data_IF_108649202363
#
_entry.id   IF_108649202363
#
_cell.length_a   1.000
_cell.length_b   1.000
_cell.length_c   1.000
_cell.angle_alpha   90.00
_cell.angle_beta   90.00
_cell.angle_gamma   90.00
#
_symmetry.space_group_name_H-M   'P 1'
#
loop_
_entity.id
_entity.type
_entity.pdbx_description
1 polymer ?
#
# COMPACT_ATOMS: atom_id res chain seq x y z
N UNK A 1 -9.72 -11.74 -11.64
CA UNK A 1 -8.74 -10.67 -10.81
C UNK A 1 -9.05 -9.48 -11.24
N UNK A 2 -9.53 -8.45 -9.90
CA UNK A 2 -10.39 -7.50 -10.21
C UNK A 2 -9.33 -6.69 -9.01
N UNK A 3 -8.94 -4.93 -9.29
CA UNK A 3 -8.60 -4.30 -8.91
C UNK A 3 -9.12 -3.70 -7.33
N UNK A 4 -10.81 -4.34 -7.35
CA UNK A 4 -11.67 -4.52 -6.11
C UNK A 4 -11.11 -5.35 -4.76
N UNK A 5 -10.17 -6.45 -4.97
CA UNK A 5 -9.56 -7.17 -4.18
C UNK A 5 -8.31 -7.02 -3.43
N UNK A 6 -7.73 -5.53 -3.66
CA UNK A 6 -6.83 -5.31 -3.72
C UNK A 6 -6.86 -3.96 -2.46
N UNK A 7 -6.09 -3.91 -1.43
CA UNK A 7 -6.37 -2.70 -0.18
C UNK A 7 -5.16 -2.10 -0.23
N UNK A 8 -4.57 -1.13 -0.03
CA UNK A 8 -3.57 -0.52 0.42
C UNK A 8 -3.96 0.54 1.91
N UNK A 9 -2.90 0.13 2.57
CA UNK A 9 -2.84 0.07 3.85
C UNK A 9 -1.73 1.39 4.40
N UNK A 10 -2.10 2.65 5.19
CA UNK A 10 -1.21 3.45 5.26
C UNK A 10 -1.36 3.71 7.29
N UNK A 11 -0.28 2.93 7.79
CA UNK A 11 -0.13 2.82 9.04
C UNK A 11 0.49 4.03 9.93
N UNK A 12 -0.11 4.81 10.26
CA UNK A 12 0.53 5.99 10.59
C UNK A 12 1.01 7.20 10.02
N UNK A 13 0.22 7.30 8.69
CA UNK A 13 1.07 8.49 8.00
C UNK A 13 1.26 9.59 8.64
N UNK A 14 2.22 10.37 8.39
CA UNK A 14 2.26 11.60 9.24
C UNK A 14 2.01 12.88 8.46
N UNK A 15 2.19 12.95 7.18
CA UNK A 15 2.49 14.20 6.18
C UNK A 15 0.80 13.82 5.51
N UNK A 16 -0.06 14.74 5.59
CA UNK A 16 -1.39 15.10 4.89
C UNK A 16 -0.93 15.08 3.60
N UNK A 17 -0.29 15.39 2.77
CA UNK A 17 0.34 15.63 1.23
C UNK A 17 0.34 14.57 1.32
N UNK A 18 1.09 13.22 1.80
CA UNK A 18 1.90 12.16 0.94
C UNK A 18 0.18 10.94 1.40
N UNK A 19 -0.87 11.30 2.17
CA UNK A 19 -1.56 10.33 2.35
C UNK A 19 -2.78 11.34 0.91
N UNK A 20 -3.17 12.35 0.49
CA UNK A 20 -3.45 12.51 -0.53
C UNK A 20 -2.88 12.27 -1.77
N UNK A 21 -1.44 12.46 -2.15
CA UNK A 21 -0.38 11.67 -3.27
C UNK A 21 -0.71 10.08 -3.63
N UNK A 22 -0.76 9.74 -2.09
CA UNK A 22 -1.33 7.85 -2.31
C UNK A 22 -2.27 8.31 -3.12
N UNK A 23 -3.52 8.04 -2.70
CA UNK A 23 -4.96 8.27 -2.61
C UNK A 23 -5.13 8.39 -4.63
N UNK A 24 -4.37 9.68 -5.02
CA UNK A 24 -3.93 10.17 -6.43
C UNK A 24 -3.41 9.28 -7.05
N UNK A 25 -2.33 8.71 -6.83
CA UNK A 25 -1.57 7.58 -7.08
C UNK A 25 -2.92 5.87 -7.65
N UNK A 26 -3.60 5.62 -6.39
CA UNK A 26 -4.23 4.65 -6.26
C UNK A 26 -5.35 5.32 -7.19
N UNK A 27 -5.66 6.31 -7.86
CA UNK A 27 -6.50 6.60 -8.80
C UNK A 27 -6.19 6.55 -10.06
N UNK A 28 -4.61 6.60 -9.94
CA UNK A 28 -4.10 6.63 -12.08
C UNK A 28 -4.20 5.12 -12.19
N UNK A 29 -4.13 4.04 -11.36
CA UNK A 29 -4.37 2.81 -11.79
C UNK A 29 -5.25 1.85 -11.54
N UNK A 30 -6.44 2.92 -10.97
CA UNK A 30 -7.43 2.20 -10.81
C UNK A 30 -7.86 1.18 -9.52
N UNK A 31 -7.12 1.70 -8.95
CA UNK A 31 -7.32 1.25 -7.38
C UNK A 31 -8.47 2.30 -6.33
N UNK A 32 -9.37 1.78 -5.33
CA UNK A 32 -9.90 2.42 -4.81
C UNK A 32 -9.75 2.25 -3.42
N UNK A 33 -9.59 1.27 -3.05
CA UNK A 33 -9.35 1.13 -1.21
C UNK A 33 -8.45 0.85 -1.01
N UNK A 34 -8.77 2.40 0.26
CA UNK A 34 -7.65 2.80 1.11
C UNK A 34 -8.14 2.90 2.62
N UNK A 35 -7.30 1.99 3.06
CA UNK A 35 -7.58 1.87 4.40
C UNK A 35 -6.64 2.62 5.40
N UNK A 36 -6.98 3.51 6.45
CA UNK A 36 -5.81 4.52 7.23
C UNK A 36 -5.52 3.97 8.22
N UNK A 37 -4.75 3.82 9.19
CA UNK A 37 -4.46 3.26 10.47
C UNK A 37 -3.78 5.02 11.65
N UNK A 38 -4.36 5.00 12.58
CA UNK A 38 -4.05 5.91 13.51
C UNK A 38 -3.05 7.07 12.89
N UNK A 39 -3.98 8.44 11.52
CA UNK A 39 -2.97 9.14 11.30
C UNK A 39 -2.68 10.23 12.27
N UNK A 40 -1.20 10.53 11.90
CA UNK A 40 -1.20 11.82 12.55
C UNK A 40 -1.71 12.88 12.70
N UNK A 41 -1.71 13.29 11.27
CA UNK A 41 -2.71 14.59 11.06
C UNK A 41 -4.55 14.19 10.86
N UNK A 42 -5.25 15.26 11.44
CA UNK A 42 -6.37 15.00 11.19
C UNK A 42 -7.00 14.36 9.85
N UNK A 43 -8.32 13.34 9.95
CA UNK A 43 -8.50 12.68 9.03
C UNK A 43 -9.70 12.63 8.70
N UNK A 44 -10.17 13.48 7.39
CA UNK A 44 -9.86 13.42 6.69
C UNK A 44 -9.79 15.45 6.83
N UNK A 45 -8.62 15.97 6.36
CA UNK A 45 -8.26 17.21 6.42
C UNK A 45 -8.06 18.19 4.67
N UNK A 46 -8.44 19.58 4.99
CA UNK A 46 -8.44 20.10 3.72
C UNK A 46 -6.91 19.94 3.02
N UNK A 47 -5.92 19.87 3.28
CA UNK A 47 -4.69 19.37 2.60
C UNK A 47 -5.02 18.36 2.01
N UNK A 48 -5.00 16.72 2.97
CA UNK A 48 -5.19 15.86 2.27
C UNK A 48 -6.34 15.61 0.96
N UNK A 49 -7.68 16.58 1.33
CA UNK A 49 -8.43 16.53 -0.13
C UNK A 49 -7.69 16.94 -1.04
N UNK A 50 -6.83 18.50 -1.13
CA UNK A 50 -6.22 19.02 -2.08
C UNK A 50 -5.16 18.09 -2.62
N UNK A 51 -4.65 17.93 -1.99
CA UNK A 51 -3.02 16.48 -2.79
C UNK A 51 -3.81 15.30 -3.30
N UNK A 52 -4.75 15.17 -3.11
CA UNK A 52 -5.82 13.75 -3.50
C UNK A 52 -5.84 14.68 -5.13
N UNK A 53 -6.31 15.48 -5.40
CA UNK A 53 -6.62 16.25 -6.79
C UNK A 53 -7.99 15.40 -7.01
N UNK A 54 -8.03 15.00 -7.96
CA UNK A 54 -9.24 14.23 -8.80
C UNK A 54 -9.47 12.90 -8.06
N UNK A 55 -8.76 12.28 -6.55
CA UNK A 55 -9.23 11.38 -5.72
C UNK A 55 -9.71 11.45 -4.73
N UNK A 56 -10.61 12.46 -4.24
CA UNK A 56 -10.89 12.86 -3.15
C UNK A 56 -12.42 11.58 -3.00
N UNK A 57 -12.70 11.32 -3.65
CA UNK A 57 -13.88 10.22 -3.27
C UNK A 57 -13.20 8.60 -2.79
N UNK A 58 -11.43 8.64 -3.10
CA UNK A 58 -10.73 7.25 -2.58
C UNK A 58 -10.68 8.01 -1.18
N UNK A 59 -10.56 9.22 -0.63
CA UNK A 59 -10.49 9.66 0.76
C UNK A 59 -11.65 9.60 1.35
N UNK A 60 -12.93 10.07 0.72
CA UNK A 60 -14.17 9.84 1.55
C UNK A 60 -14.77 8.76 1.77
N UNK A 61 -14.20 7.72 0.88
CA UNK A 61 -14.68 6.33 1.00
C UNK A 61 -13.59 5.56 2.07
N UNK A 62 -12.45 5.97 2.51
CA UNK A 62 -11.51 5.09 3.16
C UNK A 62 -11.82 4.80 4.57
N UNK A 63 -11.62 3.58 5.08
CA UNK A 63 -11.57 2.93 6.27
C UNK A 63 -10.65 3.51 7.20
N UNK A 64 -11.19 4.19 8.28
CA UNK A 64 -10.38 4.54 9.04
C UNK A 64 -10.14 3.49 10.39
N UNK A 65 -9.20 3.01 11.42
CA UNK A 65 -8.62 2.21 12.17
C UNK A 65 -7.82 2.71 13.16
N UNK A 66 -7.96 2.44 14.55
CA UNK A 66 -6.58 2.76 15.52
C UNK A 66 -5.72 1.76 15.65
N UNK A 67 -6.34 0.52 15.18
CA UNK A 67 -4.54 -0.74 15.48
C UNK A 67 -5.68 -1.06 13.56
N UNK A 68 -4.20 -1.74 13.75
CA UNK A 68 -3.64 -2.76 12.64
C UNK A 68 -4.72 -4.18 12.35
N UNK A 69 -4.60 -4.64 13.26
CA UNK A 69 -5.34 -5.99 13.47
C UNK A 69 -7.03 -5.84 12.91
N UNK A 70 -7.14 -4.84 13.44
CA UNK A 70 -9.32 -5.14 12.76
C UNK A 70 -9.30 -4.80 11.35
N UNK A 71 -8.03 -4.14 11.04
CA UNK A 71 -8.16 -4.06 9.52
C UNK A 71 -8.13 -5.02 8.86
N UNK A 72 -7.44 -6.20 9.04
CA UNK A 72 -6.51 -6.74 8.29
C UNK A 72 -8.21 -8.19 8.69
N UNK A 73 -9.28 -7.98 8.77
CA UNK A 73 -10.28 -8.99 9.36
C UNK A 73 -10.68 -9.84 7.69
N UNK A 74 -10.97 -8.64 7.23
CA UNK A 74 -10.99 -9.59 5.75
C UNK A 74 -10.35 -9.68 4.59
N UNK A 75 -8.91 -9.72 5.04
CA UNK A 75 -7.87 -9.52 4.19
C UNK A 75 -7.15 -11.29 4.09
N UNK A 76 -6.66 -11.70 2.77
CA UNK A 76 -6.16 -13.03 2.90
C UNK A 76 -4.69 -13.03 2.71
N UNK A 77 -4.01 -12.18 2.07
CA UNK A 77 -2.68 -12.23 2.36
C UNK A 77 -2.27 -10.29 2.31
N UNK A 78 -1.18 -10.61 3.58
CA UNK A 78 -0.45 -8.97 3.51
C UNK A 78 0.65 -8.92 3.11
N UNK A 79 1.01 -7.48 2.53
CA UNK A 79 2.40 -8.07 1.61
C UNK A 79 3.34 -6.46 2.30
N UNK A 80 3.99 -6.88 3.60
CA UNK A 80 4.31 -5.40 4.61
C UNK A 80 5.53 -4.96 3.17
N UNK A 81 5.71 -3.63 3.27
CA UNK A 81 6.89 -3.05 2.51
C UNK A 81 7.69 -2.59 3.42
N UNK A 82 9.18 -2.81 3.07
CA UNK A 82 9.86 -2.77 3.91
C UNK A 82 11.48 -2.43 3.29
N UNK A 83 11.99 -1.54 3.92
CA UNK A 83 13.60 -1.56 3.36
C UNK A 83 14.45 -2.10 4.42
N UNK A 84 14.01 -2.84 5.50
CA UNK A 84 14.61 -3.64 6.20
C UNK A 84 14.13 -5.39 6.49
N UNK A 85 14.98 -5.89 6.83
CA UNK A 85 14.61 -7.33 6.62
C UNK A 85 15.17 -8.02 8.35
N UNK A 86 14.10 -7.68 9.28
CA UNK A 86 14.52 -7.85 10.54
C UNK A 86 13.92 -9.44 10.99
N UNK A 87 12.57 -9.95 10.23
CA UNK A 87 11.80 -10.73 10.84
C UNK A 87 12.62 -12.40 9.54
N UNK A 88 13.21 -13.10 9.99
CA UNK A 88 13.48 -14.35 9.16
C UNK A 88 12.46 -15.77 9.38
N UNK A 89 11.29 -15.19 9.74
CA UNK A 89 10.28 -16.15 9.53
C UNK A 89 8.79 -15.95 8.30
N UNK A 90 9.53 -14.47 8.03
CA UNK A 90 8.61 -13.78 7.43
C UNK A 90 8.82 -14.12 5.63
N UNK A 91 8.66 -14.86 4.89
CA UNK A 91 8.80 -14.70 3.24
C UNK A 91 9.56 -13.14 2.69
N UNK A 92 10.48 -13.32 2.10
CA UNK A 92 10.70 -12.15 1.50
C UNK A 92 10.66 -11.86 0.01
N UNK A 93 9.77 -11.54 -0.67
CA UNK A 93 9.64 -11.47 -2.02
C UNK A 93 10.56 -9.88 -3.03
N UNK A 94 10.98 -10.38 -3.79
CA UNK A 94 11.20 -9.03 -5.01
C UNK A 94 9.85 -8.64 -5.37
N UNK A 95 9.85 -7.62 -6.07
CA UNK A 95 8.68 -6.72 -7.34
C UNK A 95 8.45 -7.83 -8.60
N UNK A 96 9.32 -8.43 -9.12
CA UNK A 96 8.68 -9.30 -10.14
C UNK A 96 8.38 -10.65 -9.04
N UNK A 97 8.22 -10.66 -7.92
CA UNK A 97 7.61 -12.15 -7.63
C UNK A 97 6.05 -11.58 -7.50
N UNK A 98 5.47 -10.75 -7.36
CA UNK A 98 4.19 -10.13 -7.50
C UNK A 98 3.41 -10.81 -8.77
N UNK A 99 3.75 -11.27 -9.86
CA UNK A 99 3.48 -12.01 -10.91
C UNK A 99 3.21 -13.21 -10.15
N UNK A 100 3.07 -14.19 -9.56
CA UNK A 100 3.17 -15.23 -8.60
C UNK A 100 2.15 -15.13 -7.83
N UNK A 101 1.57 -14.15 -7.27
CA UNK A 101 0.47 -13.51 -6.03
C UNK A 101 -0.75 -14.04 -6.71
N UNK A 102 -2.05 -14.47 -5.95
CA UNK A 102 -2.96 -14.87 -6.65
C UNK A 102 -3.76 -13.25 -6.21
N UNK A 103 -4.23 -12.79 -7.40
CA UNK A 103 -5.21 -11.62 -6.92
C UNK A 103 -6.53 -12.05 -6.98
N UNK A 104 -7.49 -13.00 -7.28
CA UNK A 104 -8.25 -13.13 -7.30
C UNK A 104 -8.69 -13.30 -5.61
N UNK A 105 -7.62 -13.57 -4.59
CA UNK A 105 -7.91 -13.55 -2.86
C UNK A 105 -7.88 -11.81 -3.11
N UNK A 106 -7.99 -11.73 -1.62
CA UNK A 106 -7.85 -10.32 -1.39
C UNK A 106 -6.85 -10.17 -0.62
N UNK A 107 -5.89 -9.27 -0.98
CA UNK A 107 -4.34 -8.79 -0.81
C UNK A 107 -4.53 -7.14 -0.38
N UNK A 108 -3.84 -6.95 0.67
CA UNK A 108 -3.33 -5.77 0.86
C UNK A 108 -1.86 -5.26 0.83
N UNK A 109 -1.76 -4.27 0.60
CA UNK A 109 0.03 -4.04 0.87
C UNK A 109 -0.35 -2.85 1.91
N UNK A 110 0.96 -3.57 2.69
CA UNK A 110 0.93 -2.37 3.73
C UNK A 110 2.17 -1.34 3.65
N UNK A 111 1.68 0.05 4.14
CA UNK A 111 3.16 0.90 3.95
C UNK A 111 3.28 1.51 5.74
N UNK A 112 4.47 1.67 6.29
CA UNK A 112 4.85 2.31 7.01
C UNK A 112 4.57 3.66 7.28
N UNK A 113 4.65 4.14 8.32
CA UNK A 113 5.27 5.40 8.23
C UNK A 113 6.36 6.57 7.49
N UNK A 114 6.21 7.70 7.26
CA UNK A 114 7.73 8.30 6.29
C UNK A 114 8.93 8.12 7.35
N UNK A 115 8.60 8.47 8.56
CA UNK A 115 10.00 8.41 9.57
C UNK A 115 10.40 7.14 9.82
N UNK A 116 9.66 6.30 10.20
CA UNK A 116 10.32 4.96 11.13
C UNK A 116 9.51 3.54 9.95
N UNK A 117 9.05 4.06 9.16
CA UNK A 117 8.47 2.49 8.53
C UNK A 117 7.56 1.55 9.24
N UNK A 118 7.78 0.19 9.36
CA UNK A 118 7.16 -0.24 9.94
C UNK A 118 8.07 -1.20 11.02
N UNK A 119 7.37 -1.37 12.52
CA UNK A 119 7.81 -1.97 13.32
C UNK A 119 7.97 -3.63 12.85
N UNK A 120 8.97 -3.83 13.84
CA UNK A 120 8.90 -5.51 14.31
C UNK A 120 7.23 -6.37 13.93
N UNK A 121 6.39 -5.56 14.88
CA UNK A 121 4.88 -6.09 15.16
C UNK A 121 4.16 -5.90 13.97
N UNK A 122 4.13 -4.86 13.42
CA UNK A 122 3.90 -4.95 12.20
C UNK A 122 3.80 -5.32 11.13
N UNK A 123 5.40 -5.80 10.48
CA UNK A 123 5.71 -6.88 10.12
C UNK A 123 5.27 -8.14 10.10
N UNK A 124 5.03 -8.87 11.91
CA UNK A 124 4.60 -10.14 11.84
C UNK A 124 2.76 -9.92 11.21
N UNK A 125 2.26 -9.36 11.17
CA UNK A 125 0.78 -9.51 10.63
C UNK A 125 1.28 -10.04 9.04
N UNK A 126 2.07 -9.72 8.59
CA UNK A 126 2.16 -9.94 6.96
C UNK A 126 3.09 -11.27 6.81
N UNK A 127 2.32 -12.07 5.72
CA UNK A 127 2.84 -13.09 4.96
C UNK A 127 4.20 -12.86 4.14
N UNK A 128 3.97 -11.67 3.40
CA UNK A 128 5.57 -11.59 2.57
C UNK A 128 5.83 -9.94 3.46
N UNK A 129 7.43 -9.85 2.71
CA UNK A 129 7.87 -8.73 2.75
C UNK A 129 8.91 -8.47 1.32
N UNK A 130 7.97 -7.08 1.13
CA UNK A 130 8.15 -6.29 -0.37
C UNK A 130 9.44 -5.35 -0.30
N UNK A 131 10.48 -5.17 -0.86
CA UNK A 131 11.39 -4.51 -1.07
C UNK A 131 11.50 -3.83 -2.43
N UNK A 132 11.33 -2.76 -2.28
CA UNK A 132 11.49 -2.14 -4.17
C UNK A 132 13.17 -1.56 -4.46
N UNK A 133 13.17 -2.25 -5.20
CA UNK A 133 14.81 -1.96 -5.30
C UNK A 133 15.34 -0.43 -5.28
N UNK A 134 16.10 -0.34 -4.81
CA UNK A 134 16.94 1.57 -4.82
C UNK A 134 18.45 1.20 -4.63
N UNK A 135 18.91 2.34 -5.05
CA UNK A 135 20.05 3.11 -4.89
C UNK A 135 20.84 2.55 -3.30
N UNK A 136 21.40 1.44 -2.66
CA UNK A 136 22.18 1.16 -1.58
C UNK A 136 22.67 1.82 -0.68
N UNK A 137 22.77 3.16 -1.03
CA UNK A 137 23.61 4.18 -0.62
C UNK A 137 22.21 5.35 -0.22
N UNK A 138 21.15 5.19 -0.95
CA UNK A 138 19.83 5.99 -0.64
C UNK A 138 18.56 4.90 -0.71
N UNK A 139 18.45 4.33 0.16
CA UNK A 139 17.23 3.72 0.43
C UNK A 139 15.67 4.57 0.58
N UNK A 140 15.88 5.43 1.03
CA UNK A 140 14.61 6.22 1.60
C UNK A 140 13.88 6.71 0.71
N UNK A 141 12.75 5.82 -0.15
CA UNK A 141 11.46 6.10 -0.75
C UNK A 141 10.90 6.80 -0.35
N UNK A 142 10.48 7.95 -0.64
CA UNK A 142 8.86 8.76 -0.60
C UNK A 142 8.16 7.67 -0.39
N UNK A 143 6.96 7.70 0.75
CA UNK A 143 5.39 7.32 1.13
C UNK A 143 4.60 6.54 -0.65
N UNK A 144 4.20 8.01 -1.07
CA UNK A 144 3.50 8.08 -1.96
C UNK A 144 4.27 7.16 -3.44
N UNK A 145 5.56 7.54 -3.52
CA UNK A 145 6.58 6.72 -4.90
C UNK A 145 6.82 5.51 -4.52
N UNK A 146 6.59 5.34 -3.42
CA UNK A 146 6.75 3.35 -2.89
C UNK A 146 5.31 3.12 -3.22
N UNK A 147 3.76 3.30 -3.42
CA UNK A 147 3.05 3.31 -3.13
C UNK A 147 2.61 2.98 -4.81
N UNK A 148 2.74 4.23 -5.67
CA UNK A 148 2.95 4.67 -6.73
C UNK A 148 3.41 3.22 -7.71
N UNK A 149 4.89 2.67 -7.26
CA UNK A 149 5.47 1.94 -8.01
C UNK A 149 5.04 0.54 -7.84
N UNK A 150 4.63 0.17 -6.85
CA UNK A 150 3.86 -1.11 -6.69
C UNK A 150 2.28 -1.08 -7.55
N UNK A 151 1.08 0.19 -7.05
CA UNK A 151 0.09 0.31 -7.78
C UNK A 151 0.44 0.19 -9.08
N UNK A 152 1.40 0.78 -9.78
CA UNK A 152 1.47 0.89 -11.84
C UNK A 152 1.82 -0.59 -11.45
N UNK A 153 2.87 -1.61 -11.05
CA UNK A 153 3.29 -2.85 -11.31
C UNK A 153 2.12 -3.99 -10.87
N UNK A 154 1.17 -3.62 -10.24
CA UNK A 154 0.19 -4.42 -10.02
C UNK A 154 -0.97 -4.53 -10.82
N UNK A 155 -1.16 -3.19 -11.27
CA UNK A 155 -2.23 -2.95 -12.24
C UNK A 155 -1.71 -3.47 -13.64
N UNK A 156 -0.27 -3.54 -13.73
CA UNK A 156 0.08 -4.28 -15.11
C UNK A 156 -0.06 -5.50 -15.01
N UNK A 157 0.31 -6.08 -14.45
CA UNK A 157 0.07 -7.95 -14.13
C UNK A 157 -1.71 -7.69 -13.92
N UNK A 158 -2.30 -6.95 -13.54
CA UNK A 158 -3.99 -7.51 -13.80
C UNK A 158 -4.39 -7.20 -15.19
N UNK A 159 -3.87 -6.18 -15.60
CA UNK A 159 -4.37 -6.14 -17.43
C UNK A 159 -3.83 -6.87 -18.19
N UNK A 160 -2.62 -7.75 -17.60
CA UNK A 160 -2.26 -8.66 -18.79
C UNK A 160 -2.73 -9.69 -18.37
N UNK A 161 -3.00 -10.53 -17.44
CA UNK A 161 -3.74 -11.28 -16.96
C UNK A 161 -5.44 -11.73 -17.32
N UNK A 162 -6.08 -10.08 -17.59
CA UNK A 162 -7.45 -9.86 -17.72
C UNK A 162 -7.75 -9.46 -19.36
N UNK A 163 -6.51 -9.12 -20.22
CA UNK A 163 -6.67 -8.79 -21.43
C UNK A 163 -6.44 -10.07 -22.04
N UNK A 164 -7.04 -10.47 -23.43
CA UNK A 164 -6.95 -11.38 -24.25
C UNK A 164 -6.22 -10.10 -25.14
N UNK A 165 -4.95 -11.14 -25.85
CA UNK A 165 -3.75 -10.12 -26.50
C UNK A 165 -4.40 -10.21 -28.05
N UNK A 166 -4.48 -9.45 -27.80
CA UNK A 166 -5.18 -9.46 -29.63
C UNK A 166 -4.01 -8.88 -30.40
#
# INVERSE_FOLDING_TARGET
>A
MSSNNITFILHKPQLSENIGACARGMKNFNFQKLTVIDPRPIFPNDKILATSVGAKNIINKSKVFDNLEPSLKDIDFVIATSARFRNKNIKHIQLEDLKKIDFTKKVAFLFGSEASGLSNNEVSYANYTLQIPTNPEFKSLNLSHSLIIIAQYVSSIIKFKTSNFK
#
